data_IF_500960800968
#
_entry.id   IF_500960800968
#
_cell.length_a   1.000
_cell.length_b   1.000
_cell.length_c   1.000
_cell.angle_alpha   90.00
_cell.angle_beta   90.00
_cell.angle_gamma   90.00
#
_symmetry.space_group_name_H-M   'P 1'
#
loop_
_entity.id
_entity.type
_entity.pdbx_description
1 polymer ?
#
# COMPACT_ATOMS: atom_id res chain seq x y z
N UNK A 1 12.26 7.68 -15.74
CA UNK A 1 10.97 8.18 -15.71
C UNK A 1 9.82 7.08 -15.25
N UNK A 2 9.58 7.49 -14.13
CA UNK A 2 8.00 6.19 -13.70
C UNK A 2 6.78 5.90 -14.50
N UNK A 3 6.45 4.95 -14.58
CA UNK A 3 5.30 4.71 -15.81
C UNK A 3 3.96 5.35 -14.63
N UNK A 4 3.79 6.19 -15.35
CA UNK A 4 2.42 6.17 -14.70
C UNK A 4 1.03 6.80 -15.92
N UNK A 5 0.52 5.71 -15.91
CA UNK A 5 -0.55 5.66 -17.08
C UNK A 5 -2.14 5.82 -16.32
N UNK A 6 -2.88 6.65 -17.54
CA UNK A 6 -4.20 6.63 -17.03
C UNK A 6 -4.86 4.67 -17.06
N UNK A 7 -6.00 4.55 -16.64
CA UNK A 7 -7.09 3.24 -16.73
C UNK A 7 -8.46 4.02 -16.53
N UNK A 8 -8.80 3.14 -17.77
CA UNK A 8 -10.46 3.69 -18.06
C UNK A 8 -10.59 5.35 -18.31
N UNK A 9 -9.72 6.32 -18.32
CA UNK A 9 -9.74 7.32 -18.38
C UNK A 9 -9.63 8.11 -16.71
N UNK A 10 -9.02 7.35 -15.72
CA UNK A 10 -8.55 7.98 -14.55
C UNK A 10 -7.29 7.66 -14.67
N UNK A 11 -6.64 8.93 -14.19
CA UNK A 11 -5.54 9.03 -14.02
C UNK A 11 -4.80 9.09 -12.42
N UNK A 12 -3.43 8.93 -12.07
CA UNK A 12 -3.36 8.61 -10.95
C UNK A 12 -2.81 10.24 -10.31
N UNK A 13 -3.22 10.64 -9.00
CA UNK A 13 -2.81 12.12 -8.81
C UNK A 13 -2.01 11.97 -7.17
N UNK A 14 -0.64 12.33 -8.21
CA UNK A 14 0.52 12.32 -7.17
C UNK A 14 0.99 13.79 -6.55
N UNK A 15 0.90 13.82 -5.50
CA UNK A 15 1.67 16.15 -5.31
C UNK A 15 3.03 15.85 -5.95
N UNK A 16 3.07 16.97 -6.14
CA UNK A 16 4.84 17.30 -6.34
C UNK A 16 5.65 17.17 -5.40
N UNK A 17 5.30 16.87 -4.01
CA UNK A 17 6.26 16.65 -2.42
C UNK A 17 6.42 15.30 -2.69
N UNK A 18 6.05 14.18 -3.48
CA UNK A 18 6.05 12.82 -3.34
C UNK A 18 7.62 12.54 -4.57
N UNK A 19 8.09 11.88 -4.01
CA UNK A 19 9.69 11.24 -4.91
C UNK A 19 8.48 9.80 -5.40
N UNK A 20 8.74 9.98 -6.80
CA UNK A 20 8.94 8.11 -7.32
C UNK A 20 9.69 7.98 -8.27
N UNK A 21 10.69 6.97 -8.04
CA UNK A 21 11.62 6.16 -8.75
C UNK A 21 11.52 6.28 -10.24
N UNK A 22 12.14 6.19 -10.69
CA UNK A 22 12.38 6.13 -12.19
C UNK A 22 11.55 4.95 -12.59
N UNK A 23 11.79 4.06 -12.21
CA UNK A 23 10.96 2.45 -13.04
C UNK A 23 10.20 2.35 -12.11
N UNK A 24 9.31 2.98 -11.06
CA UNK A 24 7.86 2.81 -10.21
C UNK A 24 6.78 2.51 -11.15
N UNK A 25 5.68 2.26 -10.76
CA UNK A 25 4.84 1.98 -11.66
C UNK A 25 3.55 2.27 -10.71
N UNK A 26 2.79 3.67 -11.08
CA UNK A 26 1.77 3.66 -10.84
C UNK A 26 0.58 3.95 -11.79
N UNK A 27 -0.62 3.19 -11.67
CA UNK A 27 -1.85 3.17 -12.78
C UNK A 27 -2.77 3.22 -12.39
N UNK A 28 -4.25 4.05 -12.92
CA UNK A 28 -5.49 3.89 -12.53
C UNK A 28 -5.97 4.93 -11.34
N UNK A 29 -6.75 4.20 -10.93
CA UNK A 29 -7.72 5.53 -9.98
C UNK A 29 -6.72 5.20 -8.29
N UNK A 30 -5.84 5.68 -8.53
CA UNK A 30 -5.07 5.96 -7.36
C UNK A 30 -4.80 7.43 -6.72
N UNK A 31 -4.95 7.81 -5.63
CA UNK A 31 -5.04 9.09 -5.12
C UNK A 31 -3.56 9.15 -3.86
N UNK A 32 -2.78 9.77 -4.12
CA UNK A 32 -1.93 9.66 -2.57
C UNK A 32 -1.65 11.04 -1.89
N UNK A 33 -1.43 11.42 -0.86
CA UNK A 33 -0.93 12.27 -0.08
C UNK A 33 0.34 13.05 -0.45
N UNK A 34 0.40 14.07 0.60
CA UNK A 34 1.91 14.78 0.45
C UNK A 34 3.16 13.83 0.96
N UNK A 35 4.01 14.23 0.69
CA UNK A 35 5.37 13.90 1.37
C UNK A 35 5.97 12.23 1.01
N UNK A 36 4.75 11.67 0.25
CA UNK A 36 5.39 10.25 -0.13
C UNK A 36 6.34 9.55 -0.65
N UNK A 37 6.54 8.15 -0.88
CA UNK A 37 7.90 8.33 -1.66
C UNK A 37 7.72 6.68 -2.18
N UNK A 38 7.83 6.27 -3.29
CA UNK A 38 7.49 5.44 -4.00
C UNK A 38 9.01 4.43 -4.75
N UNK A 39 9.41 3.90 -4.12
CA UNK A 39 10.82 3.53 -4.62
C UNK A 39 11.12 2.51 -5.98
N UNK A 40 12.19 1.99 -6.11
CA UNK A 40 12.28 1.20 -7.59
C UNK A 40 11.63 -0.17 -7.65
N UNK A 41 11.13 -0.22 -8.89
CA UNK A 41 10.21 -1.44 -8.92
C UNK A 41 9.33 -1.62 -8.60
N UNK A 42 8.48 -0.95 -7.44
CA UNK A 42 7.38 -0.82 -6.85
C UNK A 42 6.26 -0.34 -7.77
N UNK A 43 5.13 -1.33 -7.48
CA UNK A 43 3.89 -1.33 -8.02
C UNK A 43 2.45 -0.72 -7.46
N UNK A 44 1.85 0.29 -7.81
CA UNK A 44 0.43 0.53 -7.31
C UNK A 44 -0.45 0.63 -8.60
N UNK A 45 -1.55 -0.24 -8.57
CA UNK A 45 -2.51 -0.46 -9.42
C UNK A 45 -3.27 -0.48 -9.57
N UNK A 46 -4.04 0.92 -9.47
CA UNK A 46 -5.47 0.92 -9.12
C UNK A 46 -6.49 0.88 -10.83
N UNK A 47 -6.17 -0.11 -10.92
CA UNK A 47 -7.13 -0.77 -12.25
C UNK A 47 -8.47 -1.21 -12.07
N UNK A 48 -8.31 -1.56 -11.69
CA UNK A 48 -10.22 -2.54 -11.16
C UNK A 48 -10.74 -2.08 -9.73
N UNK A 49 -9.86 -1.38 -9.04
CA UNK A 49 -10.84 -0.47 -8.14
C UNK A 49 -9.30 0.86 -6.74
N UNK A 50 -9.94 1.38 -6.27
CA UNK A 50 -9.83 2.57 -5.65
C UNK A 50 -8.58 2.56 -5.10
N UNK A 51 -7.15 3.44 -4.48
CA UNK A 51 -6.46 3.18 -4.07
C UNK A 51 -6.20 4.49 -3.50
N UNK A 52 -6.02 4.65 -1.91
CA UNK A 52 -5.91 5.88 -1.19
C UNK A 52 -4.86 5.73 -0.60
N UNK A 53 -4.21 6.57 -0.60
CA UNK A 53 -2.68 6.54 0.32
C UNK A 53 -2.53 8.28 1.05
N UNK A 54 -2.55 7.87 2.27
CA UNK A 54 -2.32 9.21 3.21
C UNK A 54 -1.07 10.38 2.75
N UNK A 55 -0.58 10.97 3.47
CA UNK A 55 0.54 11.89 3.93
C UNK A 55 1.23 10.82 4.38
N UNK A 56 2.80 11.33 4.05
CA UNK A 56 4.10 10.35 4.39
C UNK A 56 4.32 9.15 4.59
N UNK A 57 3.73 8.56 3.31
CA UNK A 57 3.58 7.05 3.19
C UNK A 57 4.87 6.63 2.44
N UNK A 58 5.72 5.73 2.83
CA UNK A 58 6.93 5.25 2.26
C UNK A 58 6.73 3.46 1.64
N UNK A 59 6.61 4.01 -0.15
CA UNK A 59 6.17 2.52 -0.55
C UNK A 59 7.32 1.83 -1.23
N UNK A 60 8.25 0.99 -0.41
CA UNK A 60 9.70 0.37 -1.17
C UNK A 60 9.92 -0.13 -1.84
N UNK A 61 11.20 -0.90 -2.02
CA UNK A 61 11.27 -1.59 -3.50
C UNK A 61 10.69 -2.71 -3.79
N UNK A 62 10.20 -2.81 -4.57
CA UNK A 62 9.61 -3.99 -5.70
C UNK A 62 8.35 -4.39 -4.53
N UNK A 63 7.41 -3.18 -3.41
CA UNK A 63 6.54 -3.61 -2.85
C UNK A 63 4.91 -3.18 -4.04
N UNK A 64 4.37 -3.83 -3.61
CA UNK A 64 3.38 -3.95 -4.76
C UNK A 64 1.94 -4.25 -3.65
N UNK A 65 1.05 -2.67 -4.48
CA UNK A 65 -0.27 -2.52 -3.60
C UNK A 65 -1.57 -2.65 -4.96
N UNK A 66 -2.06 -3.34 -4.49
CA UNK A 66 -3.25 -3.84 -5.46
C UNK A 66 -4.65 -4.35 -4.97
N UNK A 67 -5.67 -4.63 -5.82
CA UNK A 67 -7.15 -4.79 -5.08
C UNK A 67 -7.94 -5.91 -5.82
N UNK A 68 -9.00 -5.95 -5.12
CA UNK A 68 -9.99 -7.25 -6.27
C UNK A 68 -11.09 -6.52 -6.82
N UNK A 69 -11.25 -7.05 -8.06
CA UNK A 69 -12.37 -6.23 -8.58
C UNK A 69 -13.72 -6.50 -7.95
N UNK A 70 -13.98 -4.79 -7.93
CA UNK A 70 -15.30 -4.73 -7.57
C UNK A 70 -15.50 -5.00 -5.90
N UNK A 71 -14.47 -6.01 -5.60
CA UNK A 71 -15.18 -5.77 -4.31
C UNK A 71 -14.22 -4.93 -3.00
N UNK A 72 -12.94 -5.49 -3.18
CA UNK A 72 -12.06 -4.40 -2.26
C UNK A 72 -11.63 -3.55 -2.56
N UNK A 73 -11.09 -2.23 -1.91
CA UNK A 73 -10.00 -0.68 -2.34
C UNK A 73 -8.82 -1.07 -1.52
N UNK A 74 -8.13 -0.34 -1.72
CA UNK A 74 -6.59 -0.42 -0.84
C UNK A 74 -6.48 1.29 0.11
N UNK A 75 -6.99 1.23 1.50
CA UNK A 75 -6.59 2.50 1.90
C UNK A 75 -5.42 2.69 3.12
N UNK A 76 -4.44 3.43 2.52
CA UNK A 76 -3.22 3.34 3.80
C UNK A 76 -3.41 4.96 4.13
N UNK A 77 -3.31 5.12 5.76
CA UNK A 77 -3.57 5.98 6.18
C UNK A 77 -2.06 6.80 6.05
N UNK A 78 -2.01 7.43 6.84
CA UNK A 78 -0.59 8.57 7.50
C UNK A 78 0.11 8.12 8.11
N UNK A 79 1.79 8.34 7.50
CA UNK A 79 3.27 8.08 8.26
C UNK A 79 2.95 6.47 8.09
N UNK A 80 2.93 5.64 7.37
CA UNK A 80 2.50 3.95 7.26
C UNK A 80 4.24 3.96 6.11
N UNK A 81 4.77 2.97 6.29
CA UNK A 81 6.04 2.33 5.73
C UNK A 81 5.76 0.79 5.18
N UNK A 82 5.66 0.28 4.14
CA UNK A 82 5.24 -0.62 3.20
C UNK A 82 6.87 -0.95 3.04
N UNK A 83 7.30 -2.00 3.36
CA UNK A 83 8.52 -2.50 3.30
C UNK A 83 8.69 -3.46 2.08
N UNK A 84 10.21 -3.83 1.54
CA UNK A 84 10.58 -3.97 0.17
C UNK A 84 10.06 -5.43 0.05
N UNK A 85 9.24 -5.41 -1.56
CA UNK A 85 8.46 -6.68 -1.45
C UNK A 85 7.19 -7.21 -0.82
N UNK A 86 6.97 -6.15 0.03
CA UNK A 86 5.45 -6.78 0.65
C UNK A 86 4.10 -6.15 -0.65
N UNK A 87 3.05 -6.86 -0.21
CA UNK A 87 2.26 -7.14 -0.76
C UNK A 87 0.92 -6.54 0.13
N UNK A 88 0.54 -5.49 -0.33
CA UNK A 88 -0.43 -5.22 0.20
C UNK A 88 -2.51 -4.66 -0.86
N UNK A 89 -2.81 -5.93 -0.22
CA UNK A 89 -3.91 -6.33 -1.18
C UNK A 89 -5.52 -5.84 -0.26
N UNK A 90 -6.13 -4.94 -1.39
CA UNK A 90 -7.41 -4.50 -0.60
C UNK A 90 -7.72 -4.54 0.40
N UNK A 91 -6.76 -4.27 1.38
CA UNK A 91 -7.25 -3.87 2.99
C UNK A 91 -6.77 -2.46 3.79
N UNK A 92 -7.31 -2.07 4.68
CA UNK A 92 -6.86 -0.78 5.47
C UNK A 92 -5.97 -1.30 6.19
N UNK A 93 -4.94 0.00 6.42
CA UNK A 93 -4.08 0.20 6.99
C UNK A 93 -4.43 1.63 7.77
N UNK A 94 -4.30 1.43 8.76
CA UNK A 94 -3.96 3.05 9.28
C UNK A 94 -3.25 3.62 9.67
N UNK A 95 -3.26 4.46 10.76
CA UNK A 95 -1.98 5.12 10.93
C UNK A 95 -0.89 4.69 11.85
N UNK A 96 0.69 4.93 11.15
CA UNK A 96 1.55 4.88 12.08
C UNK A 96 2.11 3.65 11.76
N UNK A 97 1.73 3.11 11.09
CA UNK A 97 2.03 1.35 11.08
C UNK A 97 3.35 0.96 9.79
N UNK A 98 3.94 -0.20 10.28
CA UNK A 98 5.20 -0.47 9.68
C UNK A 98 4.53 -2.09 9.10
N UNK A 99 4.43 -2.11 7.90
CA UNK A 99 4.43 -3.47 7.15
C UNK A 99 5.63 -3.96 6.65
N UNK A 100 5.94 -5.29 7.52
CA UNK A 100 7.77 -5.64 7.12
C UNK A 100 7.42 -6.15 5.70
N UNK A 101 9.09 -6.20 5.74
CA UNK A 101 9.60 -6.88 3.96
C UNK A 101 9.34 -7.84 4.06
N UNK A 102 8.54 -8.54 2.83
CA UNK A 102 7.80 -9.62 2.33
C UNK A 102 6.54 -10.04 2.67
N UNK A 103 5.97 -9.29 3.92
CA UNK A 103 4.74 -9.48 4.64
C UNK A 103 3.71 -9.29 3.42
N UNK A 104 2.90 -10.23 4.04
CA UNK A 104 1.51 -10.11 2.57
C UNK A 104 0.32 -10.01 3.90
N UNK A 105 -0.48 -9.07 3.08
CA UNK A 105 -1.56 -8.54 3.69
C UNK A 105 -2.62 -8.56 2.74
N UNK A 106 -3.87 -9.43 3.48
CA UNK A 106 -4.95 -9.65 2.18
C UNK A 106 -6.27 -9.39 2.07
N UNK A 107 -6.89 -9.27 1.01
CA UNK A 107 -8.38 -8.51 1.48
C UNK A 107 -9.46 -8.50 2.90
N UNK A 108 -9.80 -7.45 2.58
CA UNK A 108 -10.67 -6.88 3.88
C UNK A 108 -9.74 -7.06 5.06
N UNK A 109 -8.71 -7.30 5.27
CA UNK A 109 -7.92 -7.31 6.52
C UNK A 109 -7.87 -5.64 7.12
N UNK A 110 -7.64 -5.53 8.73
CA UNK A 110 -7.50 -3.89 9.04
C UNK A 110 -6.57 -3.83 9.85
N UNK A 111 -5.27 -3.42 9.55
CA UNK A 111 -4.26 -3.17 10.50
C UNK A 111 -4.46 -1.89 11.36
N UNK A 112 -4.74 -1.92 12.67
CA UNK A 112 -4.71 -1.00 13.29
C UNK A 112 -3.53 0.13 13.38
N UNK A 113 -4.31 1.22 14.14
CA UNK A 113 -2.61 2.32 14.15
C UNK A 113 -1.43 1.82 15.30
N UNK A 114 -0.73 2.08 15.20
CA UNK A 114 0.61 1.48 15.73
C UNK A 114 1.05 0.73 15.99
N UNK A 115 0.74 -0.06 14.53
CA UNK A 115 1.13 -1.73 14.52
C UNK A 115 2.17 -2.31 13.59
N UNK A 116 2.81 -3.26 13.82
CA UNK A 116 4.09 -3.61 12.77
C UNK A 116 3.52 -5.39 12.81
N UNK A 117 3.47 -5.20 11.81
CA UNK A 117 3.12 -6.52 10.62
C UNK A 117 4.87 -6.89 10.46
N UNK A 118 5.18 -7.98 11.11
CA UNK A 118 6.61 -8.57 11.17
C UNK A 118 7.03 -8.78 9.42
N UNK A 119 8.43 -9.44 9.28
CA UNK A 119 8.75 -9.22 7.81
C UNK A 119 8.52 -10.74 7.50
N UNK A 120 7.78 -10.82 6.44
CA UNK A 120 7.13 -12.14 6.07
C UNK A 120 6.26 -12.95 6.14
N UNK A 121 5.60 -12.10 7.13
CA UNK A 121 4.46 -12.26 7.93
C UNK A 121 2.93 -12.27 7.22
N UNK A 122 2.00 -13.37 7.27
CA UNK A 122 0.95 -13.64 6.34
C UNK A 122 -0.59 -12.97 7.38
N UNK A 123 -1.51 -11.92 6.82
CA UNK A 123 -2.36 -11.30 7.19
C UNK A 123 -3.53 -12.03 6.22
N UNK A 124 -4.41 -13.15 7.13
CA UNK A 124 -5.63 -13.08 6.33
C UNK A 124 -6.22 -12.46 5.78
N UNK A 125 -6.85 -12.62 5.15
CA UNK A 125 -8.37 -12.01 4.41
C UNK A 125 -9.12 -11.81 5.58
N UNK A 126 -9.84 -10.65 6.22
CA UNK A 126 -10.65 -10.42 6.93
C UNK A 126 -10.41 -10.43 8.22
N UNK A 127 -8.74 -10.40 8.78
CA UNK A 127 -8.31 -10.37 9.96
C UNK A 127 -8.56 -8.53 10.15
N UNK A 128 -8.46 -8.59 11.74
CA UNK A 128 -8.71 -7.59 12.42
C UNK A 128 -7.34 -7.38 13.41
N UNK A 129 -5.98 -6.92 13.13
CA UNK A 129 -4.90 -6.33 14.12
C UNK A 129 -5.51 -5.08 15.06
N UNK A 130 -5.43 -5.24 15.97
CA UNK A 130 -5.42 -4.67 16.92
C UNK A 130 -4.19 -3.65 17.07
N UNK A 131 -4.66 -2.12 17.40
CA UNK A 131 -4.08 -1.05 17.19
C UNK A 131 -3.05 -0.98 18.62
N UNK A 132 -1.34 -0.86 18.17
CA UNK A 132 -0.58 -0.71 19.10
C UNK A 132 0.29 -2.33 19.65
N UNK A 133 0.26 -2.97 18.28
CA UNK A 133 0.59 -4.31 18.48
C UNK A 133 1.63 -4.94 17.45
N UNK A 134 2.25 -6.20 17.66
CA UNK A 134 2.55 -6.53 16.77
C UNK A 134 2.09 -8.07 16.33
N UNK A 135 2.07 -8.26 14.52
CA UNK A 135 1.91 -9.82 14.21
C UNK A 135 2.83 -10.33 13.66
N UNK A 136 2.74 -11.49 13.70
CA UNK A 136 4.26 -12.06 12.79
C UNK A 136 3.96 -13.33 12.65
N UNK A 137 4.10 -14.24 12.03
CA UNK A 137 4.27 -15.31 11.29
C UNK A 137 3.75 -15.13 10.35
N UNK A 138 3.19 -17.11 10.07
CA UNK A 138 2.10 -17.69 8.83
C UNK A 138 1.19 -18.26 10.02
N UNK A 139 0.22 -17.70 9.52
CA UNK A 139 -1.30 -19.17 10.33
C UNK A 139 -1.12 -20.46 9.51
#
# INVERSE_FOLDING_TARGET
MALILPVKGISPVIPESCFVAPNATVVGDVIMGEECSVWFNAVIRGDVNSIRIGNKVNIQDAACIHCTYEKTKAIIGYNVSIGHHALVHGCTVEDNVLIGMGAIVMDNAVIGSHTIIAAGAVVLENTICESGSIYAGIP
#
